data_IF_184561378196
#
_entry.id   IF_184561378196
#
_cell.length_a   1.000
_cell.length_b   1.000
_cell.length_c   1.000
_cell.angle_alpha   90.00
_cell.angle_beta   90.00
_cell.angle_gamma   90.00
#
_symmetry.space_group_name_H-M   'P 1'
#
loop_
_entity.id
_entity.type
_entity.pdbx_description
1 polymer ?
#
# COMPACT_ATOMS: atom_id res chain seq x y z
N UNK A 1 15.37 16.68 4.77
CA UNK A 1 14.20 16.28 4.45
C UNK A 1 13.68 16.18 3.34
N UNK A 2 12.71 15.20 2.97
CA UNK A 2 12.77 14.88 1.63
C UNK A 2 11.32 15.11 1.23
N UNK A 3 11.20 16.29 0.83
CA UNK A 3 9.73 17.52 0.81
C UNK A 3 9.39 17.54 -0.63
N UNK A 4 8.35 17.25 -1.34
CA UNK A 4 7.96 17.71 -2.45
C UNK A 4 6.61 18.17 -2.43
N UNK A 5 6.07 19.51 -2.56
CA UNK A 5 4.99 20.23 -2.98
C UNK A 5 4.30 19.68 -4.01
N UNK A 6 4.64 19.02 -5.34
CA UNK A 6 4.62 19.60 -6.48
C UNK A 6 4.51 17.96 -7.16
N UNK A 7 4.72 16.89 -6.11
CA UNK A 7 4.89 15.26 -6.44
C UNK A 7 3.58 15.20 -6.82
N UNK A 8 2.38 14.71 -7.22
CA UNK A 8 1.36 14.24 -7.40
C UNK A 8 1.02 12.97 -7.57
N UNK A 9 2.13 12.38 -8.50
CA UNK A 9 2.09 10.96 -9.16
C UNK A 9 3.16 10.07 -8.35
N UNK A 10 3.54 8.99 -7.64
CA UNK A 10 4.44 8.53 -7.44
C UNK A 10 4.28 7.61 -8.01
N UNK A 11 5.58 6.47 -8.77
CA UNK A 11 5.35 5.20 -9.48
C UNK A 11 6.68 4.64 -9.36
N UNK A 12 6.84 3.83 -8.19
CA UNK A 12 7.68 2.76 -8.24
C UNK A 12 7.91 1.21 -8.84
N UNK A 13 8.69 0.90 -9.40
CA UNK A 13 8.50 -0.74 -10.31
C UNK A 13 9.72 -1.34 -9.52
N UNK A 14 10.03 -2.50 -9.62
CA UNK A 14 11.02 -3.37 -9.45
C UNK A 14 11.57 -3.38 -8.24
N UNK A 15 12.78 -3.98 -8.06
CA UNK A 15 13.92 -4.38 -6.68
C UNK A 15 14.27 -3.37 -6.09
N UNK A 16 13.38 -2.09 -5.76
CA UNK A 16 13.71 -1.14 -4.75
C UNK A 16 12.89 -1.60 -3.69
N UNK A 17 14.15 -1.36 -2.40
CA UNK A 17 13.72 -1.48 -0.90
C UNK A 17 13.21 -0.23 -0.63
N UNK A 18 12.12 -0.01 -0.43
CA UNK A 18 11.16 1.13 0.05
C UNK A 18 11.66 1.23 2.25
N UNK A 19 12.39 2.11 1.68
CA UNK A 19 12.67 2.34 3.77
C UNK A 19 12.35 3.63 3.34
N UNK A 20 11.34 4.03 4.36
CA UNK A 20 10.55 5.33 4.83
C UNK A 20 11.29 5.87 5.68
N UNK A 21 12.12 7.13 5.48
CA UNK A 21 12.63 7.90 6.83
C UNK A 21 11.47 8.59 7.06
N UNK A 22 11.45 9.05 8.49
CA UNK A 22 10.88 9.72 9.36
C UNK A 22 10.10 10.67 8.94
N UNK A 23 10.91 11.54 7.87
CA UNK A 23 11.37 12.92 7.65
C UNK A 23 10.98 13.05 5.90
N UNK A 24 9.75 12.06 5.38
CA UNK A 24 9.22 12.57 4.17
C UNK A 24 8.00 12.84 4.59
N UNK A 25 7.83 14.14 3.27
CA UNK A 25 6.18 14.53 3.49
C UNK A 25 6.05 14.89 1.59
N UNK A 26 5.04 14.19 1.57
CA UNK A 26 4.50 14.14 -0.05
C UNK A 26 3.06 14.68 -0.05
N UNK A 27 3.05 16.11 0.53
CA UNK A 27 1.58 16.68 0.79
C UNK A 27 0.55 16.85 -0.36
N UNK A 28 1.07 16.72 -1.67
CA UNK A 28 0.44 16.78 -2.98
C UNK A 28 0.24 15.56 -3.70
N UNK A 29 0.61 14.62 -3.18
CA UNK A 29 0.75 13.17 -3.93
C UNK A 29 -1.27 12.79 -3.99
N UNK A 30 -1.34 12.34 -5.24
CA UNK A 30 -3.00 11.87 -5.02
C UNK A 30 -2.66 10.33 -5.34
N UNK A 31 -1.63 10.03 -6.24
CA UNK A 31 -1.37 8.42 -6.67
C UNK A 31 -0.28 8.30 -6.25
N UNK A 32 -0.58 6.68 -5.88
CA UNK A 32 0.64 6.10 -4.80
C UNK A 32 0.58 4.67 -5.90
N UNK A 33 1.44 4.12 -6.67
CA UNK A 33 1.65 2.95 -7.30
C UNK A 33 2.82 1.83 -6.86
N UNK A 34 2.92 1.42 -6.23
CA UNK A 34 4.00 0.17 -5.46
C UNK A 34 3.99 -0.81 -6.21
N UNK A 35 4.62 -1.37 -7.40
CA UNK A 35 5.39 -2.86 -8.11
C UNK A 35 6.56 -3.39 -7.86
N UNK A 36 5.97 -4.44 -7.42
CA UNK A 36 7.27 -5.36 -7.06
C UNK A 36 8.10 -5.18 -5.89
N UNK A 37 7.92 -3.92 -5.37
CA UNK A 37 8.69 -3.12 -4.20
C UNK A 37 9.01 -3.89 -3.01
N UNK A 38 10.12 -3.89 -2.74
CA UNK A 38 10.69 -4.62 -1.00
C UNK A 38 10.07 -3.27 -0.40
N UNK A 39 9.43 -4.35 1.35
CA UNK A 39 8.89 -3.70 2.14
C UNK A 39 10.38 -4.13 3.04
N UNK A 40 10.38 -3.33 4.21
CA UNK A 40 12.36 -3.01 5.52
C UNK A 40 10.75 -3.91 6.20
N UNK A 41 9.46 -4.05 6.46
CA UNK A 41 8.99 -4.47 7.64
C UNK A 41 7.31 -4.04 7.21
N UNK A 42 6.35 -4.72 8.19
CA UNK A 42 4.70 -4.56 8.18
C UNK A 42 4.57 -3.30 8.51
N UNK A 43 5.42 -2.39 8.83
CA UNK A 43 4.67 -0.61 8.81
C UNK A 43 5.04 0.28 7.68
N UNK A 44 6.00 -0.54 6.98
CA UNK A 44 6.73 0.48 5.73
C UNK A 44 5.55 0.95 5.29
N UNK A 45 5.29 0.24 4.51
CA UNK A 45 3.45 0.83 3.79
C UNK A 45 2.85 1.60 5.12
N UNK A 46 2.60 1.93 5.69
CA UNK A 46 1.59 2.89 6.78
C UNK A 46 2.09 3.62 7.02
N UNK A 47 3.74 3.40 7.09
CA UNK A 47 4.65 4.97 7.24
C UNK A 47 4.81 5.71 5.71
N UNK A 48 4.69 5.19 4.83
CA UNK A 48 4.50 5.53 3.46
C UNK A 48 3.13 6.87 3.43
N UNK A 49 2.27 5.70 3.96
CA UNK A 49 0.74 6.07 3.44
C UNK A 49 0.49 7.71 4.69
N UNK A 50 0.78 7.43 5.83
CA UNK A 50 0.90 8.51 6.74
C UNK A 50 1.71 9.58 6.22
N UNK A 51 2.37 10.05 5.43
CA UNK A 51 2.95 11.07 4.79
C UNK A 51 2.22 11.79 3.71
N UNK A 52 1.14 11.19 3.02
CA UNK A 52 0.29 11.51 1.99
C UNK A 52 -1.03 11.54 2.35
N UNK A 53 -1.31 13.08 2.79
CA UNK A 53 -2.89 13.24 3.08
C UNK A 53 -3.80 13.49 2.44
N UNK A 54 -3.30 13.58 1.51
CA UNK A 54 -4.43 13.52 0.00
C UNK A 54 -4.29 12.50 -0.27
N UNK A 55 -4.16 11.35 -0.22
CA UNK A 55 -3.82 10.10 -1.37
C UNK A 55 -4.97 9.65 -1.64
N UNK A 56 -5.69 9.68 -3.09
CA UNK A 56 -6.97 9.32 -3.52
C UNK A 56 -6.98 8.12 -4.38
N UNK A 57 -5.60 7.70 -5.10
CA UNK A 57 -5.25 6.48 -5.38
C UNK A 57 -4.36 5.76 -5.49
N UNK A 58 -4.27 4.08 -4.54
CA UNK A 58 -3.49 3.66 -4.64
C UNK A 58 -3.41 2.09 -4.94
N UNK A 59 -2.29 1.73 -5.54
CA UNK A 59 -2.26 0.43 -6.23
C UNK A 59 -0.90 -0.39 -5.50
N UNK A 60 -1.03 -1.28 -4.70
CA UNK A 60 0.25 -2.25 -4.52
C UNK A 60 0.09 -3.59 -5.46
N UNK A 61 1.12 -3.86 -5.73
CA UNK A 61 1.10 -4.72 -6.61
C UNK A 61 2.14 -6.04 -5.98
N UNK A 62 2.34 -6.73 -5.07
CA UNK A 62 2.85 -7.55 -4.01
C UNK A 62 3.98 -7.94 -5.09
N UNK A 63 5.65 -8.31 -4.65
CA UNK A 63 6.16 -9.01 -5.48
C UNK A 63 6.14 -10.37 -5.27
N UNK A 64 6.77 -10.92 -6.50
CA UNK A 64 7.14 -12.75 -6.22
C UNK A 64 8.27 -13.09 -5.78
N UNK A 65 7.76 -13.63 -4.80
CA UNK A 65 9.12 -14.65 -4.07
C UNK A 65 10.15 -13.20 -3.33
N UNK A 66 10.50 -13.65 -1.70
CA UNK A 66 11.80 -12.80 -1.10
C UNK A 66 11.39 -11.65 -0.45
N UNK A 67 9.71 -11.43 -0.36
CA UNK A 67 9.40 -9.95 0.54
C UNK A 67 9.10 -11.08 2.17
N UNK A 68 9.39 -10.11 3.20
CA UNK A 68 8.74 -11.17 4.71
C UNK A 68 8.07 -10.24 5.35
N UNK A 69 7.72 -9.44 4.55
CA UNK A 69 6.05 -8.72 5.32
C UNK A 69 4.70 -9.72 4.93
N UNK A 70 4.15 -10.05 6.50
CA UNK A 70 3.18 -11.08 6.96
C UNK A 70 2.59 -10.33 7.05
N UNK A 71 2.16 -8.65 7.50
CA UNK A 71 1.32 -7.82 7.74
C UNK A 71 1.04 -7.12 6.60
N UNK A 72 -0.21 -6.81 5.49
CA UNK A 72 -0.31 -5.91 5.06
C UNK A 72 -1.37 -4.91 5.64
N UNK A 73 -1.26 -3.43 6.17
CA UNK A 73 -2.36 -2.72 6.79
C UNK A 73 -2.26 -1.72 5.60
N UNK A 74 -3.33 -0.98 5.21
CA UNK A 74 -4.11 -0.13 4.89
C UNK A 74 -4.65 0.85 5.38
N UNK A 75 -4.03 1.83 6.67
CA UNK A 75 -4.82 2.77 6.95
C UNK A 75 -4.62 4.14 6.11
N UNK A 76 -5.55 4.79 5.68
CA UNK A 76 -5.46 5.45 4.45
C UNK A 76 -6.77 6.14 4.66
N UNK A 77 -7.67 7.61 5.07
CA UNK A 77 -9.02 7.89 5.10
C UNK A 77 -8.89 8.90 3.70
N UNK A 78 -7.94 9.25 3.22
CA UNK A 78 -8.09 10.03 1.91
C UNK A 78 -8.11 9.25 0.89
N UNK A 79 -7.99 8.09 1.27
CA UNK A 79 -8.07 7.16 -0.43
C UNK A 79 -9.54 6.53 -0.80
N UNK A 80 -9.24 6.74 -2.43
CA UNK A 80 -11.18 6.22 -2.71
C UNK A 80 -10.78 4.91 -3.63
N UNK A 81 -9.62 4.96 -4.25
CA UNK A 81 -9.46 4.06 -5.19
C UNK A 81 -8.10 3.27 -4.49
N UNK A 82 -8.41 1.74 -4.26
CA UNK A 82 -7.54 0.64 -4.04
C UNK A 82 -7.19 -0.32 -4.88
N UNK A 83 -6.30 -0.89 -4.85
CA UNK A 83 -5.86 -2.20 -6.34
C UNK A 83 -4.57 -2.63 -5.60
N UNK A 84 -5.13 -3.99 -4.88
CA UNK A 84 -4.49 -4.49 -4.60
C UNK A 84 -4.02 -5.92 -5.15
N UNK A 85 -2.64 -6.38 -5.74
CA UNK A 85 -2.66 -7.50 -6.05
C UNK A 85 -1.61 -8.28 -5.38
N UNK A 86 -1.58 -9.90 -5.36
CA UNK A 86 -0.86 -10.86 -4.54
C UNK A 86 -0.78 -11.71 -4.88
N UNK A 87 0.53 -11.95 -5.84
CA UNK A 87 0.92 -12.79 -6.41
C UNK A 87 0.78 -14.26 -5.81
N UNK A 88 0.94 -15.93 -6.60
CA UNK A 88 1.17 -16.85 -5.70
C UNK A 88 2.28 -17.35 -5.07
N UNK A 89 3.05 -16.75 -5.25
CA UNK A 89 4.16 -17.22 -4.38
C UNK A 89 4.15 -16.47 -2.99
N UNK A 90 3.24 -15.26 -2.70
CA UNK A 90 3.19 -14.55 -1.50
C UNK A 90 2.94 -15.13 -0.66
N UNK A 91 3.53 -14.78 0.44
CA UNK A 91 3.15 -15.86 1.80
C UNK A 91 2.58 -14.58 2.76
N UNK A 92 1.28 -13.79 2.58
CA UNK A 92 0.89 -12.98 3.96
C UNK A 92 -0.02 -13.55 4.30
N UNK A 93 0.02 -13.55 5.88
CA UNK A 93 -0.89 -14.23 6.97
C UNK A 93 -2.08 -13.39 6.93
N UNK A 94 -2.23 -11.87 6.75
CA UNK A 94 -3.38 -10.66 6.84
C UNK A 94 -2.93 -9.68 6.35
N UNK A 95 -4.45 -9.47 6.05
CA UNK A 95 -4.31 -7.69 5.12
C UNK A 95 -5.63 -7.11 6.31
N UNK A 96 -5.57 -5.80 6.46
CA UNK A 96 -6.03 -4.74 7.17
C UNK A 96 -6.15 -3.87 6.25
N UNK A 97 -7.50 -3.39 6.22
CA UNK A 97 -7.96 -1.93 5.35
C UNK A 97 -8.95 -1.36 5.70
N UNK A 98 -8.58 0.10 6.44
CA UNK A 98 -9.15 0.96 7.21
C UNK A 98 -8.91 2.57 5.99
N UNK A 99 -10.13 2.19 5.23
CA UNK A 99 -10.08 3.26 4.82
C UNK A 99 -11.56 4.22 4.24
N UNK A 100 -12.13 4.84 5.08
CA UNK A 100 -13.40 4.60 5.10
C UNK A 100 -14.18 5.77 3.84
N UNK A 101 -12.92 6.58 3.07
CA UNK A 101 -13.41 7.29 2.08
C UNK A 101 -13.72 6.16 0.66
N UNK A 102 -13.09 4.68 0.87
CA UNK A 102 -13.05 3.83 -0.25
C UNK A 102 -14.59 4.16 -1.06
N UNK A 103 -14.23 3.85 -1.98
CA UNK A 103 -15.33 4.08 -2.88
C UNK A 103 -15.24 2.42 -4.35
N UNK A 104 -14.04 2.42 -4.41
CA UNK A 104 -14.10 1.43 -5.35
C UNK A 104 -12.53 0.30 -5.01
N UNK A 105 -12.40 -0.82 -4.23
CA UNK A 105 -11.84 -1.97 -4.00
C UNK A 105 -11.86 -2.61 -5.05
N UNK A 106 -10.21 -2.84 -5.12
CA UNK A 106 -10.07 -4.03 -6.54
C UNK A 106 -9.13 -5.36 -6.23
N UNK A 107 -9.25 -6.33 -5.51
CA UNK A 107 -8.46 -7.37 -5.05
C UNK A 107 -8.40 -8.48 -5.99
N UNK A 108 -7.12 -8.64 -6.97
CA UNK A 108 -6.95 -9.91 -7.61
C UNK A 108 -5.83 -10.68 -6.80
N UNK A 109 -6.36 -11.93 -6.02
CA UNK A 109 -5.51 -12.98 -5.09
C UNK A 109 -5.09 -13.82 -6.04
N UNK A 110 -4.03 -14.42 -5.91
CA UNK A 110 -3.24 -15.66 -6.50
C UNK A 110 -2.64 -16.63 -5.83
N UNK A 111 -2.99 -16.10 -4.40
CA UNK A 111 -2.27 -17.02 -3.25
C UNK A 111 -3.22 -18.62 -3.18
N UNK A 112 -2.42 -19.46 -3.34
CA UNK A 112 -3.13 -20.47 -2.74
C UNK A 112 -2.96 -20.97 -1.40
N UNK A 113 -3.09 -19.84 -0.54
CA UNK A 113 -3.19 -19.75 0.86
C UNK A 113 -4.41 -18.99 1.51
N UNK A 114 -4.78 -19.54 2.73
CA UNK A 114 -5.96 -18.70 3.36
C UNK A 114 -5.29 -17.72 3.83
N UNK A 115 -5.87 -16.42 4.17
CA UNK A 115 -5.46 -15.33 4.18
C UNK A 115 -6.40 -14.65 5.05
N UNK A 116 -6.71 -14.32 6.16
CA UNK A 116 -7.67 -13.02 6.84
C UNK A 116 -7.61 -12.06 6.50
N UNK A 117 -8.50 -11.38 6.19
CA UNK A 117 -8.94 -10.17 5.90
C UNK A 117 -9.68 -9.85 6.69
N UNK A 118 -9.61 -8.44 6.79
CA UNK A 118 -10.51 -7.08 7.89
C UNK A 118 -10.01 -6.25 6.96
N UNK A 119 -12.03 -6.19 6.93
CA UNK A 119 -12.06 -4.82 6.24
C UNK A 119 -13.13 -4.24 7.26
N UNK A 120 -12.44 -3.05 7.73
CA UNK A 120 -13.21 -2.31 8.62
C UNK A 120 -13.42 -1.26 8.22
N UNK A 121 -14.56 -0.71 8.90
CA UNK A 121 -15.13 0.78 8.52
C UNK A 121 -15.15 1.43 6.64
N UNK A 122 -15.46 0.01 5.71
CA UNK A 122 -15.59 0.36 4.28
C UNK A 122 -17.07 0.96 4.04
N UNK A 123 -17.53 1.95 3.76
CA UNK A 123 -19.10 2.71 3.53
C UNK A 123 -18.94 1.95 1.93
N UNK A 124 -20.25 0.97 1.83
CA UNK A 124 -19.95 0.13 0.36
C UNK A 124 -21.42 0.65 -0.09
#
# INVERSE_FOLDING_TARGET
MYTSKSLVILKLDGEILLDVPRMVSLPSLKTLKLQSVRYVNDETLQRLLSNCPILEDLVVRLREYGDTMQKLTVVAPSVRSLSLCIPYSHEIAEYVIETPSLKYFKLVDYSNNDHYAFLIDLCF
#
